data_IF_198651035524
#
_entry.id   IF_198651035524
#
_cell.length_a   1.000
_cell.length_b   1.000
_cell.length_c   1.000
_cell.angle_alpha   90.00
_cell.angle_beta   90.00
_cell.angle_gamma   90.00
#
_symmetry.space_group_name_H-M   'P 1'
#
loop_
_entity.id
_entity.type
_entity.pdbx_description
1 polymer ?
#
# COMPACT_ATOMS: atom_id res chain seq x y z
N UNK A 1 29.41 4.22 5.79
CA UNK A 1 28.17 3.60 6.37
C UNK A 1 27.18 4.82 6.68
N UNK A 2 25.81 4.77 6.23
CA UNK A 2 25.12 6.09 6.50
C UNK A 2 24.11 5.34 7.74
N UNK A 3 23.97 6.56 8.77
CA UNK A 3 22.77 6.51 9.71
C UNK A 3 21.97 7.36 9.65
N UNK A 4 20.84 7.53 10.08
CA UNK A 4 19.45 7.86 10.30
C UNK A 4 18.21 7.06 9.57
N UNK A 5 16.91 7.53 9.91
CA UNK A 5 16.32 7.90 8.49
C UNK A 5 15.90 9.27 8.01
N UNK A 6 15.86 9.25 6.55
CA UNK A 6 15.99 10.41 5.46
C UNK A 6 14.69 9.97 5.00
N UNK A 7 13.51 11.03 5.22
CA UNK A 7 12.36 11.31 4.84
C UNK A 7 11.64 12.27 4.10
N UNK A 8 11.17 12.34 2.81
CA UNK A 8 10.46 13.29 2.28
C UNK A 8 10.26 14.21 2.91
N UNK A 9 10.43 15.67 2.87
CA UNK A 9 10.01 16.73 3.26
C UNK A 9 10.27 17.22 5.05
N UNK A 10 11.01 16.34 5.25
CA UNK A 10 11.49 16.60 6.72
C UNK A 10 13.22 16.63 6.64
N UNK A 11 13.89 17.67 7.09
CA UNK A 11 15.22 18.56 7.73
C UNK A 11 16.02 17.39 8.30
N UNK A 12 16.97 17.01 7.94
CA UNK A 12 18.21 16.35 8.58
C UNK A 12 18.50 16.86 9.62
N UNK A 13 19.20 15.92 10.80
CA UNK A 13 18.97 16.56 12.19
C UNK A 13 20.88 15.65 12.48
N UNK A 14 21.01 16.07 13.12
CA UNK A 14 22.56 15.60 13.84
C UNK A 14 22.40 13.83 13.98
N UNK A 15 21.18 13.10 13.84
CA UNK A 15 21.47 12.40 13.87
C UNK A 15 21.77 11.61 12.46
N UNK A 16 21.33 12.25 11.72
CA UNK A 16 21.32 11.75 9.94
C UNK A 16 22.96 12.23 10.00
N UNK A 17 23.45 11.11 9.67
CA UNK A 17 25.18 11.32 9.08
C UNK A 17 26.03 10.23 8.23
N UNK A 18 26.74 9.83 7.52
CA UNK A 18 27.69 9.41 7.18
C UNK A 18 28.98 9.24 8.15
N UNK A 19 29.22 7.93 8.34
CA UNK A 19 30.89 7.36 8.64
C UNK A 19 31.43 7.07 7.56
N UNK A 20 32.60 7.54 7.45
CA UNK A 20 33.64 7.13 6.37
C UNK A 20 34.81 6.99 7.50
N UNK A 21 35.14 5.87 6.93
CA UNK A 21 36.51 4.91 7.22
C UNK A 21 37.71 6.05 6.50
N UNK A 22 38.68 6.08 6.75
CA UNK A 22 39.94 6.39 6.24
C UNK A 22 41.13 6.11 6.54
N UNK A 23 42.64 6.27 6.12
CA UNK A 23 43.67 5.74 6.59
C UNK A 23 44.25 7.03 6.43
N UNK A 24 44.95 7.55 7.07
CA UNK A 24 45.80 8.83 7.86
C UNK A 24 46.60 8.81 7.48
N UNK A 25 47.80 8.59 6.62
CA UNK A 25 48.68 8.67 6.05
C UNK A 25 49.92 10.06 6.50
N UNK A 26 49.26 11.22 6.42
CA UNK A 26 49.86 12.78 6.77
C UNK A 26 48.93 13.52 8.09
N UNK A 27 49.53 13.82 9.01
CA UNK A 27 48.74 14.63 10.07
C UNK A 27 48.17 15.93 9.35
N UNK A 28 47.16 16.67 9.86
CA UNK A 28 46.72 17.92 9.73
C UNK A 28 45.22 18.06 9.56
N UNK A 29 44.97 19.35 8.97
CA UNK A 29 43.01 19.83 9.11
C UNK A 29 42.83 18.58 7.52
N UNK A 30 41.67 18.32 7.99
CA UNK A 30 40.64 17.96 7.00
C UNK A 30 39.81 18.82 6.95
N UNK A 31 38.92 18.46 5.38
CA UNK A 31 37.55 18.84 5.17
C UNK A 31 36.73 17.52 4.02
N UNK A 32 35.86 17.60 4.60
CA UNK A 32 35.10 16.25 3.58
C UNK A 32 33.92 16.49 3.48
N UNK A 33 33.45 16.39 2.20
CA UNK A 33 32.09 17.06 1.92
C UNK A 33 31.34 16.34 0.42
N UNK A 34 30.13 16.42 0.46
CA UNK A 34 28.98 15.82 -0.74
C UNK A 34 28.85 16.75 -1.12
N UNK A 35 28.49 16.44 -2.73
CA UNK A 35 27.61 17.25 -3.29
C UNK A 35 26.77 17.57 -2.86
N UNK A 36 25.64 18.61 -3.86
CA UNK A 36 24.26 18.44 -2.52
C UNK A 36 23.32 17.60 -4.00
N UNK A 37 22.54 17.11 -3.40
CA UNK A 37 21.67 16.23 -4.08
C UNK A 37 20.19 16.27 -3.85
N UNK A 38 19.22 16.82 -4.47
CA UNK A 38 17.83 16.98 -3.86
C UNK A 38 17.86 17.63 -2.51
N UNK A 39 18.70 18.95 -2.54
CA UNK A 39 18.73 19.84 -1.62
C UNK A 39 19.35 19.43 -0.17
N UNK A 40 19.91 17.98 -0.32
CA UNK A 40 20.80 17.16 0.93
C UNK A 40 22.17 17.51 0.80
N UNK A 41 23.39 17.55 1.96
CA UNK A 41 24.65 17.26 2.07
C UNK A 41 25.13 16.63 2.72
N UNK A 42 25.84 16.45 2.92
CA UNK A 42 27.13 15.82 4.18
C UNK A 42 28.13 16.62 4.37
N UNK A 43 28.77 17.51 5.73
CA UNK A 43 29.92 17.88 5.83
C UNK A 43 30.83 17.03 6.99
N UNK A 44 31.54 17.06 7.09
CA UNK A 44 32.70 17.24 8.58
C UNK A 44 34.10 17.46 7.96
N UNK A 45 34.86 18.34 9.15
CA UNK A 45 35.68 19.04 9.35
C UNK A 45 36.46 18.60 10.63
N UNK A 46 37.93 18.61 10.72
CA UNK A 46 38.66 18.53 11.94
C UNK A 46 39.99 18.19 11.66
N UNK A 47 41.17 17.83 12.72
CA UNK A 47 42.78 17.87 12.86
C UNK A 47 42.83 16.40 12.88
N UNK A 48 43.32 15.74 11.87
CA UNK A 48 44.11 14.48 12.46
C UNK A 48 45.41 14.71 13.39
N UNK A 49 45.71 13.96 14.52
CA UNK A 49 46.94 14.22 15.52
C UNK A 49 47.68 12.66 15.44
N UNK A 50 46.82 12.07 14.91
CA UNK A 50 47.22 10.53 14.89
C UNK A 50 47.29 10.01 13.54
N UNK A 51 48.49 8.99 13.16
CA UNK A 51 48.42 8.13 11.77
C UNK A 51 47.55 6.80 11.83
N UNK A 52 47.46 6.78 10.41
CA UNK A 52 46.63 5.25 10.64
C UNK A 52 44.77 5.21 10.76
N UNK A 53 44.31 4.14 10.77
CA UNK A 53 42.37 4.22 10.55
C UNK A 53 41.88 5.03 11.11
N UNK A 54 40.99 5.51 10.98
CA UNK A 54 40.07 6.63 11.47
C UNK A 54 38.51 7.01 11.29
N UNK A 55 37.72 6.70 11.25
CA UNK A 55 36.07 7.08 11.76
C UNK A 55 36.32 8.58 11.15
N UNK A 56 35.40 9.22 10.12
CA UNK A 56 35.48 10.24 10.08
C UNK A 56 33.29 10.26 9.85
N UNK A 57 33.12 11.37 10.65
CA UNK A 57 31.35 11.36 10.97
C UNK A 57 31.62 12.96 9.76
N UNK A 58 30.35 12.74 9.38
CA UNK A 58 30.17 13.40 8.28
C UNK A 58 28.31 13.94 8.87
N UNK A 59 28.09 15.30 8.88
CA UNK A 59 26.69 15.86 9.21
C UNK A 59 25.97 16.11 8.54
N UNK A 60 24.77 15.84 8.18
CA UNK A 60 23.65 16.11 6.75
C UNK A 60 22.81 17.01 7.39
N UNK A 61 22.59 17.80 6.35
CA UNK A 61 22.00 19.11 6.74
C UNK A 61 21.23 19.06 4.75
N UNK A 62 19.48 19.70 4.59
CA UNK A 62 18.73 20.14 4.13
C UNK A 62 17.84 19.28 3.81
N UNK A 63 17.02 19.10 2.95
CA UNK A 63 15.35 18.35 3.28
C UNK A 63 15.35 17.83 1.97
N UNK A 64 15.21 16.90 1.96
CA UNK A 64 14.93 16.31 0.86
C UNK A 64 13.49 15.93 0.17
N UNK A 65 13.33 16.58 -1.34
CA UNK A 65 12.29 16.96 -1.73
C UNK A 65 11.18 15.73 -2.64
N UNK A 66 12.15 14.70 -3.29
CA UNK A 66 11.71 13.31 -3.49
C UNK A 66 12.12 12.24 -3.03
N UNK A 67 10.91 11.04 -3.66
CA UNK A 67 11.71 9.29 -2.64
C UNK A 67 12.30 8.47 -3.61
N UNK A 68 13.25 8.99 -4.40
CA UNK A 68 14.09 8.46 -5.23
C UNK A 68 15.42 8.23 -4.57
N UNK A 69 16.60 7.27 -3.96
CA UNK A 69 17.74 7.34 -3.47
C UNK A 69 18.67 8.22 -4.32
N UNK A 70 19.38 9.21 -3.13
CA UNK A 70 20.26 9.99 -3.24
C UNK A 70 21.56 9.08 -3.55
N UNK A 71 22.61 9.29 -4.47
CA UNK A 71 23.73 9.15 -5.11
C UNK A 71 24.46 10.38 -4.08
N UNK A 72 25.52 10.28 -3.58
CA UNK A 72 25.71 11.15 -3.04
C UNK A 72 27.32 10.84 -3.36
N UNK A 73 28.39 11.91 -3.50
CA UNK A 73 29.60 11.97 -4.39
C UNK A 73 30.35 12.38 -3.19
N UNK A 74 31.10 12.07 -2.34
CA UNK A 74 32.18 12.27 -1.53
C UNK A 74 33.35 12.80 -1.71
N UNK A 75 33.83 14.24 -1.23
CA UNK A 75 35.38 14.69 -1.97
C UNK A 75 36.25 15.24 -0.45
N UNK A 76 37.25 14.73 -0.43
CA UNK A 76 37.73 14.99 0.60
C UNK A 76 39.40 16.31 0.33
N UNK A 77 39.56 16.80 0.89
CA UNK A 77 40.94 17.95 0.71
C UNK A 77 42.55 17.06 0.79
N UNK A 78 42.48 15.58 0.67
CA UNK A 78 43.59 14.78 0.48
C UNK A 78 44.18 15.01 -0.71
N UNK A 79 45.63 15.19 0.09
CA UNK A 79 46.77 15.83 -1.44
C UNK A 79 47.05 14.57 -1.97
N UNK A 80 46.59 13.22 -1.66
CA UNK A 80 47.19 12.10 -2.60
C UNK A 80 46.17 12.06 -3.48
N UNK A 81 45.59 12.96 -3.63
CA UNK A 81 44.18 13.17 -5.08
C UNK A 81 43.03 13.26 -4.49
N UNK A 82 41.88 13.80 -5.30
CA UNK A 82 40.34 14.02 -4.75
C UNK A 82 40.20 12.09 -4.74
N UNK A 83 40.69 11.64 -3.55
CA UNK A 83 39.76 10.44 -3.68
C UNK A 83 37.79 10.44 -3.63
N UNK A 84 37.48 10.26 -4.36
CA UNK A 84 35.95 10.41 -4.68
C UNK A 84 35.63 8.68 -4.65
N UNK A 85 34.60 9.21 -3.62
CA UNK A 85 33.80 7.78 -3.41
C UNK A 85 32.15 8.37 -3.33
N UNK A 86 31.40 7.16 -3.66
CA UNK A 86 29.84 7.24 -3.67
C UNK A 86 29.17 6.66 -2.82
N UNK A 87 28.38 7.46 -1.87
CA UNK A 87 27.07 6.44 -1.12
C UNK A 87 25.63 6.62 -1.52
N UNK A 88 24.70 6.03 -1.38
CA UNK A 88 23.27 5.72 -1.73
C UNK A 88 23.20 6.28 0.05
N UNK A 89 22.12 7.47 0.21
CA UNK A 89 20.90 7.61 0.88
C UNK A 89 19.51 7.01 -0.01
N UNK A 90 18.98 6.14 1.19
CA UNK A 90 17.97 5.87 1.02
C UNK A 90 16.71 6.96 1.55
N UNK A 91 15.89 7.42 0.52
CA UNK A 91 14.61 8.10 1.21
C UNK A 91 13.69 7.72 1.42
N UNK A 92 12.81 7.63 2.32
CA UNK A 92 11.38 6.97 2.62
C UNK A 92 10.07 8.09 2.31
N UNK A 93 9.52 7.27 2.20
CA UNK A 93 7.88 8.20 2.07
C UNK A 93 7.68 8.33 3.82
N UNK A 94 6.98 9.63 4.43
CA UNK A 94 6.61 9.56 5.64
C UNK A 94 5.74 8.91 5.90
N UNK A 95 5.48 8.44 7.25
CA UNK A 95 4.53 7.78 7.74
C UNK A 95 2.84 8.27 7.26
N UNK A 96 2.19 7.39 7.25
CA UNK A 96 0.43 7.36 6.55
C UNK A 96 -0.44 6.74 7.64
N UNK A 97 -1.13 8.06 8.27
CA UNK A 97 -2.16 7.80 8.88
C UNK A 97 -3.89 7.18 8.01
N UNK A 98 -3.82 5.75 8.93
CA UNK A 98 -4.89 5.13 7.65
C UNK A 98 -6.28 4.79 9.36
N UNK A 99 -7.24 5.23 8.99
CA UNK A 99 -8.82 5.15 9.60
C UNK A 99 -9.36 4.25 8.65
N UNK A 100 -9.68 2.68 9.87
CA UNK A 100 -10.08 1.73 9.56
C UNK A 100 -11.63 1.90 10.03
N UNK A 101 -12.33 1.32 9.11
CA UNK A 101 -14.05 0.86 9.43
C UNK A 101 -14.31 -0.41 8.67
N UNK A 102 -14.98 -0.81 9.67
CA UNK A 102 -15.02 -2.70 9.40
C UNK A 102 -15.20 -3.46 11.34
N UNK A 103 -15.38 -4.92 10.98
CA UNK A 103 -14.82 -5.99 12.48
C UNK A 103 -14.08 -5.52 12.75
N UNK A 104 -13.50 -6.03 14.02
CA UNK A 104 -12.11 -6.62 14.48
C UNK A 104 -11.70 -7.51 14.65
N UNK A 105 -11.52 -8.39 13.56
CA UNK A 105 -11.86 -9.86 13.53
C UNK A 105 -10.36 -10.28 13.46
N UNK A 106 -10.32 -11.76 13.67
CA UNK A 106 -9.34 -12.22 12.98
C UNK A 106 -9.20 -12.42 11.44
N UNK A 107 -10.06 -12.74 10.79
CA UNK A 107 -9.83 -12.12 9.17
C UNK A 107 -9.45 -10.79 8.48
N UNK A 108 -9.76 -9.35 9.65
CA UNK A 108 -8.89 -8.40 8.81
C UNK A 108 -9.58 -7.73 7.64
N UNK A 109 -11.07 -7.57 7.77
CA UNK A 109 -11.95 -6.88 6.73
C UNK A 109 -11.86 -5.71 6.32
N UNK A 110 -10.57 -5.38 7.17
CA UNK A 110 -10.85 -3.34 6.94
C UNK A 110 -8.83 -3.18 7.61
N UNK A 111 -8.45 -4.31 7.75
CA UNK A 111 -6.95 -4.11 7.70
C UNK A 111 -6.13 -3.51 9.25
N UNK A 112 -7.37 -3.45 10.21
CA UNK A 112 -7.26 -2.77 11.47
C UNK A 112 -6.45 -3.94 12.44
N UNK A 113 -6.83 -5.58 12.41
CA UNK A 113 -6.50 -7.00 12.80
C UNK A 113 -6.00 -7.39 11.75
N UNK A 114 -5.44 -8.61 12.04
CA UNK A 114 -5.25 -10.08 11.40
C UNK A 114 -4.38 -9.94 10.11
N UNK A 115 -3.85 -11.11 9.41
CA UNK A 115 -3.07 -11.04 8.00
C UNK A 115 -2.87 -9.34 7.18
N UNK A 116 -3.75 -9.21 6.67
CA UNK A 116 -3.75 -7.63 6.26
C UNK A 116 -3.03 -6.62 6.91
N UNK A 117 -3.60 -6.18 8.15
CA UNK A 117 -2.86 -5.16 9.33
C UNK A 117 -1.18 -5.68 9.36
N UNK A 118 -1.18 -7.54 9.47
CA UNK A 118 0.55 -7.47 9.58
C UNK A 118 1.38 -7.70 8.27
N UNK A 119 0.81 -7.84 7.42
CA UNK A 119 1.16 -7.37 5.54
C UNK A 119 1.51 -5.44 5.99
N UNK A 120 0.70 -4.80 6.48
CA UNK A 120 1.46 -3.24 6.04
C UNK A 120 2.12 -2.85 7.03
N UNK A 121 2.35 -3.76 8.23
CA UNK A 121 3.25 -3.30 9.55
C UNK A 121 4.58 -4.07 9.62
N UNK A 122 4.90 -5.04 8.41
CA UNK A 122 5.43 -5.50 8.02
C UNK A 122 6.95 -4.56 7.47
N UNK A 123 8.02 -4.51 7.86
CA UNK A 123 9.15 -3.64 7.86
C UNK A 123 9.96 -4.20 6.76
N UNK A 124 10.03 -5.50 6.27
CA UNK A 124 10.23 -6.26 4.89
C UNK A 124 9.12 -5.31 3.40
N UNK A 125 8.16 -5.11 3.64
CA UNK A 125 7.22 -4.63 2.77
C UNK A 125 6.85 -3.21 2.76
N UNK A 126 6.76 -2.59 4.28
CA UNK A 126 6.95 -1.22 4.17
C UNK A 126 7.79 -0.90 5.45
N UNK A 127 9.09 -0.21 4.74
CA UNK A 127 10.21 0.00 5.94
C UNK A 127 11.47 1.15 5.28
N UNK A 128 12.46 1.33 6.28
CA UNK A 128 13.20 2.46 6.14
C UNK A 128 14.56 1.97 5.05
N UNK A 129 14.69 0.88 5.19
CA UNK A 129 15.77 0.22 4.72
C UNK A 129 16.19 0.08 3.17
N UNK A 130 17.34 -0.02 2.48
CA UNK A 130 17.30 -0.54 1.20
C UNK A 130 16.63 -1.61 0.55
N UNK A 131 16.58 -2.64 1.44
CA UNK A 131 15.75 -3.80 0.99
C UNK A 131 14.07 -3.99 1.42
N UNK A 132 13.45 -2.92 1.96
CA UNK A 132 11.91 -3.06 2.18
C UNK A 132 11.50 -2.91 0.21
N UNK A 133 10.50 -3.60 -0.06
CA UNK A 133 10.18 -3.06 -1.15
C UNK A 133 9.02 -1.85 -1.47
N UNK A 134 9.19 -1.07 -0.31
CA UNK A 134 8.74 0.20 -0.36
C UNK A 134 8.78 0.96 0.42
N UNK A 135 10.35 1.44 0.33
CA UNK A 135 10.92 2.66 1.54
C UNK A 135 9.90 3.97 2.15
N UNK A 136 9.05 3.13 3.20
CA UNK A 136 8.28 4.35 4.00
C UNK A 136 8.86 4.29 5.31
N UNK A 137 7.86 5.28 6.31
CA UNK A 137 7.86 4.93 7.45
C UNK A 137 6.86 4.35 8.12
N UNK A 138 5.95 3.54 6.96
CA UNK A 138 5.00 2.57 7.16
C UNK A 138 3.72 3.33 7.94
N UNK A 139 3.06 3.02 8.84
CA UNK A 139 1.57 3.51 8.90
C UNK A 139 1.02 3.60 10.40
N UNK A 140 0.54 4.60 10.85
CA UNK A 140 -0.44 4.94 12.04
C UNK A 140 -1.75 4.43 11.45
N UNK A 141 -2.16 3.60 12.80
CA UNK A 141 -3.56 3.40 12.95
C UNK A 141 -4.89 3.95 13.71
N UNK A 142 -5.98 3.47 13.14
CA UNK A 142 -6.93 4.41 14.60
C UNK A 142 -8.28 3.41 13.55
N UNK A 143 -8.98 2.96 14.58
CA UNK A 143 -9.95 2.23 13.81
C UNK A 143 -11.68 3.15 14.68
N UNK A 144 -12.88 3.01 13.75
CA UNK A 144 -14.13 3.10 14.06
C UNK A 144 -14.89 2.09 14.65
N UNK A 145 -14.65 0.31 14.35
CA UNK A 145 -15.25 -0.02 14.64
C UNK A 145 -15.98 -0.33 13.46
N UNK A 146 -16.94 -1.64 13.34
CA UNK A 146 -18.08 -1.99 12.58
C UNK A 146 -18.75 -1.22 12.23
N UNK A 147 -19.53 -0.43 13.22
CA UNK A 147 -20.71 0.61 12.84
C UNK A 147 -20.88 1.99 13.20
N UNK A 148 -20.12 2.99 12.99
CA UNK A 148 -19.70 4.22 13.29
C UNK A 148 -21.07 5.11 13.21
N UNK A 149 -21.59 5.75 14.02
CA UNK A 149 -22.45 7.01 14.45
C UNK A 149 -22.20 7.59 13.08
N UNK A 150 -22.16 8.48 11.99
CA UNK A 150 -22.32 9.53 11.05
C UNK A 150 -21.66 10.26 11.39
N UNK A 151 -21.85 11.34 12.75
CA UNK A 151 -20.86 12.58 13.98
C UNK A 151 -19.91 11.99 13.64
N UNK A 152 -19.37 10.47 14.19
CA UNK A 152 -17.84 9.95 14.43
C UNK A 152 -16.65 9.88 13.41
N UNK A 153 -17.81 9.43 12.23
CA UNK A 153 -17.22 9.26 11.18
C UNK A 153 -16.31 10.41 10.82
N UNK A 154 -17.58 12.00 10.64
CA UNK A 154 -16.82 13.14 10.22
C UNK A 154 -16.26 14.00 10.82
N UNK A 155 -15.96 13.73 11.66
CA UNK A 155 -14.87 14.17 12.83
C UNK A 155 -13.89 13.23 12.70
N UNK A 156 -13.79 11.70 12.57
CA UNK A 156 -12.57 11.24 12.20
C UNK A 156 -11.99 11.74 10.72
N UNK A 157 -12.82 11.70 9.60
CA UNK A 157 -12.61 12.11 8.37
C UNK A 157 -11.60 13.69 8.44
N UNK A 158 -12.48 14.63 9.39
CA UNK A 158 -12.08 15.75 9.73
C UNK A 158 -10.48 16.03 10.17
N UNK A 159 -10.17 14.65 10.78
CA UNK A 159 -8.61 14.80 11.04
C UNK A 159 -7.54 14.75 10.34
N UNK A 160 -7.96 14.22 8.90
CA UNK A 160 -7.27 14.17 8.12
C UNK A 160 -6.28 12.89 7.54
N UNK A 161 -6.89 11.57 8.14
CA UNK A 161 -6.04 10.21 7.88
C UNK A 161 -5.30 10.52 6.03
N UNK A 162 -4.52 10.18 5.95
CA UNK A 162 -3.65 9.71 4.46
C UNK A 162 -4.71 8.98 3.99
N UNK A 163 -5.02 7.37 4.34
CA UNK A 163 -5.87 6.46 4.01
C UNK A 163 -6.66 5.97 4.65
N UNK A 164 -8.67 5.97 3.89
CA UNK A 164 -9.37 4.99 5.00
C UNK A 164 -9.39 3.71 4.35
N UNK A 165 -9.48 2.91 5.02
CA UNK A 165 -10.01 1.22 4.41
C UNK A 165 -11.52 1.19 4.78
N UNK A 166 -12.42 0.98 4.23
CA UNK A 166 -13.52 0.42 4.69
C UNK A 166 -13.89 -1.25 4.29
N UNK A 167 -14.04 -1.63 5.36
CA UNK A 167 -14.49 -3.37 4.75
C UNK A 167 -15.91 -3.62 5.41
N UNK A 168 -16.43 -4.65 5.07
CA UNK A 168 -16.97 -5.99 6.66
C UNK A 168 -17.14 -5.26 7.85
N UNK A 169 -18.16 -5.76 8.58
CA UNK A 169 -19.41 -5.39 8.34
C UNK A 169 -20.30 -3.62 7.76
N UNK A 170 -19.84 -2.51 7.58
CA UNK A 170 -19.86 -1.50 7.48
C UNK A 170 -20.86 -0.84 6.08
N UNK A 171 -22.19 -0.55 6.64
CA UNK A 171 -22.80 -0.23 5.72
C UNK A 171 -22.99 1.41 5.64
N UNK A 172 -22.18 1.80 4.83
CA UNK A 172 -22.22 3.40 4.59
C UNK A 172 -24.05 4.03 4.27
N UNK A 173 -24.68 4.48 4.74
CA UNK A 173 -25.76 5.61 4.24
C UNK A 173 -25.67 6.60 3.19
N UNK A 174 -26.56 7.16 2.75
CA UNK A 174 -26.35 8.07 1.66
C UNK A 174 -25.59 9.72 2.49
N UNK A 175 -25.48 9.57 3.82
CA UNK A 175 -24.72 10.72 4.32
C UNK A 175 -23.43 10.52 4.41
N UNK A 176 -22.96 9.18 4.93
CA UNK A 176 -21.48 8.66 5.01
C UNK A 176 -20.90 8.42 3.85
N UNK A 177 -21.95 8.42 2.67
CA UNK A 177 -21.55 7.95 1.22
C UNK A 177 -20.86 9.37 0.72
N UNK A 178 -21.49 10.43 1.08
CA UNK A 178 -21.09 12.11 1.16
C UNK A 178 -20.08 12.42 1.56
N UNK A 179 -19.86 12.06 2.67
CA UNK A 179 -18.44 12.35 3.77
C UNK A 179 -17.44 11.77 3.08
N UNK A 180 -17.35 10.40 2.54
CA UNK A 180 -16.35 9.64 1.56
C UNK A 180 -15.93 10.70 0.56
N UNK A 181 -17.01 10.95 -0.50
CA UNK A 181 -16.79 11.43 -1.51
C UNK A 181 -16.01 12.79 -1.49
N UNK A 182 -16.70 13.77 -0.53
CA UNK A 182 -16.43 14.84 -0.20
C UNK A 182 -14.19 14.86 0.45
N UNK A 183 -14.34 13.55 1.24
CA UNK A 183 -12.79 13.09 1.60
C UNK A 183 -12.34 13.04 0.63
N UNK A 184 -12.25 12.60 -0.61
CA UNK A 184 -11.91 12.10 -1.93
C UNK A 184 -11.51 13.58 -2.28
N UNK A 185 -12.22 14.37 -2.54
CA UNK A 185 -12.33 15.27 -3.10
C UNK A 185 -11.08 16.23 -2.46
N UNK A 186 -11.31 15.91 -1.03
CA UNK A 186 -9.72 16.72 -0.60
C UNK A 186 -8.51 15.49 -0.56
N UNK A 187 -8.29 14.94 -1.62
CA UNK A 187 -7.31 14.50 -1.78
C UNK A 187 -7.01 13.31 -0.96
N UNK A 188 -7.97 12.63 0.08
CA UNK A 188 -8.09 11.42 0.60
C UNK A 188 -8.00 10.20 -0.17
N UNK A 189 -7.56 9.22 0.47
CA UNK A 189 -7.36 7.79 -0.27
C UNK A 189 -8.44 7.21 0.51
N UNK A 190 -8.83 6.55 -0.40
CA UNK A 190 -10.28 5.52 -0.22
C UNK A 190 -10.07 4.29 -1.13
N UNK A 191 -10.03 3.09 0.02
CA UNK A 191 -9.98 2.10 -0.30
C UNK A 191 -11.43 1.06 0.20
N UNK A 192 -12.03 0.57 -0.45
CA UNK A 192 -13.25 -0.08 0.13
C UNK A 192 -13.55 -1.56 -0.32
N UNK A 193 -14.26 -2.21 0.47
CA UNK A 193 -14.03 -3.46 0.18
C UNK A 193 -15.94 -3.53 0.71
N UNK A 194 -16.33 -3.62 -0.90
CA UNK A 194 -18.01 -3.80 -0.43
C UNK A 194 -19.25 -5.32 -0.53
N UNK A 195 -20.06 -5.90 0.64
CA UNK A 195 -20.30 -6.66 0.60
C UNK A 195 -21.58 -6.76 0.97
N UNK A 196 -22.16 -5.26 0.49
CA UNK A 196 -23.85 -5.11 0.52
C UNK A 196 -24.16 -3.50 -0.58
N UNK A 197 -25.65 -4.53 -1.15
CA UNK A 197 -25.72 -3.70 -2.62
C UNK A 197 -26.44 -2.02 -2.13
N UNK A 198 -27.19 -1.88 -1.15
CA UNK A 198 -27.02 -0.42 -0.79
C UNK A 198 -26.21 0.44 -0.47
N UNK A 199 -25.28 0.19 0.40
CA UNK A 199 -24.31 0.55 0.65
C UNK A 199 -22.84 0.98 -0.32
N UNK A 200 -22.70 0.28 -1.10
CA UNK A 200 -22.28 -0.06 -2.64
C UNK A 200 -22.78 1.05 -3.32
N UNK A 201 -24.30 1.11 -3.59
CA UNK A 201 -24.60 2.23 -4.68
C UNK A 201 -24.78 3.16 -3.94
N UNK A 202 -24.99 3.69 -2.74
CA UNK A 202 -24.82 4.70 -1.67
C UNK A 202 -23.36 5.25 -2.27
N UNK A 203 -22.28 4.48 -1.99
CA UNK A 203 -21.02 4.88 -2.62
C UNK A 203 -20.33 5.74 -3.68
N UNK A 204 -20.90 4.57 -4.54
CA UNK A 204 -20.81 5.02 -5.99
C UNK A 204 -21.64 6.23 -6.30
N UNK A 205 -22.96 6.42 -6.08
CA UNK A 205 -23.63 7.13 -6.85
C UNK A 205 -23.26 8.93 -5.80
N UNK A 206 -22.85 8.25 -4.67
CA UNK A 206 -21.73 9.99 -3.93
C UNK A 206 -20.77 10.23 -4.65
N UNK A 207 -19.56 9.16 -4.96
CA UNK A 207 -18.60 9.53 -5.63
C UNK A 207 -18.58 10.16 -7.16
N UNK A 208 -19.33 9.03 -7.56
CA UNK A 208 -19.41 9.41 -9.52
C UNK A 208 -20.42 10.33 -9.29
N UNK A 209 -21.01 11.15 -8.62
CA UNK A 209 -21.97 12.29 -8.85
C UNK A 209 -23.24 11.52 -9.73
N UNK A 210 -23.67 10.26 -10.15
CA UNK A 210 -24.60 10.02 -10.91
C UNK A 210 -25.62 8.85 -10.46
N UNK A 211 -27.09 9.34 -10.32
CA UNK A 211 -28.11 8.35 -9.81
C UNK A 211 -28.57 7.63 -10.35
N UNK A 212 -27.92 7.37 -11.55
CA UNK A 212 -28.14 5.98 -12.01
C UNK A 212 -27.70 5.01 -12.46
N UNK A 213 -26.51 4.80 -11.47
CA UNK A 213 -25.40 3.56 -10.77
C UNK A 213 -26.40 2.98 -9.87
N UNK A 214 -26.33 1.68 -10.26
CA UNK A 214 -26.81 0.79 -9.73
C UNK A 214 -25.96 -0.38 -9.12
N UNK A 215 -26.53 -1.36 -8.43
CA UNK A 215 -25.96 -2.30 -7.59
C UNK A 215 -26.82 -3.92 -7.66
N UNK A 216 -25.67 -5.29 -7.65
CA UNK A 216 -26.61 -5.96 -7.77
C UNK A 216 -25.88 -7.28 -6.92
N UNK A 217 -26.42 -8.42 -6.19
CA UNK A 217 -25.45 -9.53 -5.53
C UNK A 217 -25.18 -10.05 -7.41
N UNK A 218 -23.84 -10.47 -7.44
CA UNK A 218 -23.05 -11.35 -7.94
C UNK A 218 -22.96 -13.09 -8.01
N UNK A 219 -21.70 -13.42 -7.95
CA UNK A 219 -20.99 -14.59 -7.13
C UNK A 219 -21.23 -14.77 -6.38
N UNK A 220 -21.61 -16.26 -5.44
CA UNK A 220 -21.39 -16.46 -4.66
C UNK A 220 -19.57 -17.10 -4.08
N UNK A 221 -19.70 -17.82 -2.88
CA UNK A 221 -18.44 -17.94 -2.59
C UNK A 221 -17.70 -18.91 -3.39
N UNK A 222 -16.03 -18.65 -3.32
CA UNK A 222 -15.61 -19.49 -4.56
C UNK A 222 -15.63 -18.62 -5.72
N UNK A 223 -16.73 -17.93 -6.13
CA UNK A 223 -16.56 -17.09 -7.16
C UNK A 223 -15.29 -16.42 -7.76
N UNK A 224 -14.65 -16.57 -8.88
CA UNK A 224 -13.13 -16.39 -9.42
C UNK A 224 -13.93 -15.52 -10.41
N UNK A 225 -12.85 -14.23 -10.45
CA UNK A 225 -13.21 -13.16 -11.29
C UNK A 225 -11.62 -12.94 -12.57
N UNK A 226 -11.91 -12.94 -13.24
CA UNK A 226 -10.47 -12.22 -14.04
C UNK A 226 -10.44 -10.87 -13.73
N UNK A 227 -8.85 -10.31 -13.54
CA UNK A 227 -8.31 -9.23 -13.60
C UNK A 227 -8.28 -8.44 -14.98
N UNK A 228 -8.40 -7.50 -15.09
CA UNK A 228 -8.20 -6.87 -16.57
C UNK A 228 -6.97 -6.35 -16.69
N UNK A 229 -5.99 -6.55 -17.75
CA UNK A 229 -4.69 -6.30 -18.74
C UNK A 229 -4.69 -4.90 -18.62
N UNK A 230 -5.12 -4.04 -17.90
CA UNK A 230 -5.47 -2.48 -17.99
C UNK A 230 -3.43 -2.47 -17.52
N UNK A 231 -2.65 -1.63 -18.31
CA UNK A 231 -1.40 -1.38 -17.61
C UNK A 231 -1.60 -0.30 -16.36
N UNK A 232 -1.67 -0.61 -15.40
CA UNK A 232 -2.19 0.05 -14.22
C UNK A 232 -0.89 -0.08 -12.76
N UNK A 233 -0.72 0.91 -12.15
CA UNK A 233 0.84 0.69 -11.55
C UNK A 233 0.02 -0.14 -10.18
N UNK A 234 -1.48 -0.05 -9.36
CA UNK A 234 -2.03 -1.28 -8.86
C UNK A 234 -1.96 -2.77 -9.59
N UNK A 235 -2.07 -2.73 -10.87
CA UNK A 235 -2.05 -3.85 -11.37
C UNK A 235 -0.68 -4.63 -11.30
N UNK A 236 0.42 -3.84 -12.05
CA UNK A 236 1.54 -4.43 -11.88
C UNK A 236 2.41 -3.75 -11.11
N UNK A 237 2.26 -3.45 -9.45
CA UNK A 237 2.59 -2.45 -8.00
C UNK A 237 3.76 -3.85 -8.43
N UNK A 238 4.66 -3.11 -7.28
CA UNK A 238 6.56 -3.60 -6.42
C UNK A 238 6.40 -5.44 -5.78
N UNK A 239 4.58 -5.71 -5.38
CA UNK A 239 4.40 -6.48 -4.83
C UNK A 239 4.37 -7.84 -5.99
N UNK A 240 3.98 -7.26 -7.20
CA UNK A 240 3.42 -8.15 -8.49
C UNK A 240 2.93 -7.72 -9.39
N UNK A 241 2.89 -8.46 -9.97
CA UNK A 241 1.91 -8.35 -11.48
C UNK A 241 0.64 -9.33 -11.87
N UNK A 242 -0.21 -8.56 -11.50
CA UNK A 242 -1.41 -9.32 -11.47
C UNK A 242 -2.44 -9.36 -12.51
N UNK A 243 -2.50 -8.62 -13.54
CA UNK A 243 -2.93 -8.01 -14.92
C UNK A 243 -3.02 -9.48 -15.51
N UNK A 244 -4.27 -9.92 -15.94
CA UNK A 244 -4.72 -11.15 -16.69
C UNK A 244 -4.80 -12.30 -15.55
N UNK A 245 -4.56 -12.01 -14.46
CA UNK A 245 -4.76 -12.96 -13.39
C UNK A 245 -5.95 -13.18 -12.85
N UNK A 246 -6.35 -13.38 -11.38
CA UNK A 246 -7.60 -13.39 -10.99
C UNK A 246 -8.01 -12.85 -9.62
N UNK A 247 -8.81 -12.91 -9.20
CA UNK A 247 -8.93 -12.39 -7.65
C UNK A 247 -10.34 -13.72 -7.21
N UNK A 248 -10.60 -13.48 -6.18
CA UNK A 248 -11.67 -14.18 -5.62
C UNK A 248 -12.19 -14.03 -4.56
N UNK A 249 -14.21 -14.24 -4.37
CA UNK A 249 -14.70 -13.68 -2.78
C UNK A 249 -15.05 -14.56 -2.80
N UNK A 250 -15.25 -14.22 -1.11
CA UNK A 250 -14.91 -15.12 -0.11
C UNK A 250 -16.57 -15.53 0.54
N UNK A 251 -16.96 -15.49 1.44
CA UNK A 251 -18.23 -16.50 2.20
C UNK A 251 -19.18 -15.51 1.71
N UNK A 252 -19.41 -14.79 1.28
CA UNK A 252 -20.79 -14.12 1.25
C UNK A 252 -21.04 -13.63 -0.63
N UNK A 253 -21.43 -12.97 -0.60
CA UNK A 253 -21.84 -12.70 -2.29
C UNK A 253 -21.19 -11.64 -2.76
N UNK A 254 -20.37 -11.56 -3.85
CA UNK A 254 -19.54 -10.28 -4.68
C UNK A 254 -20.60 -9.06 -4.83
N UNK A 255 -20.52 -8.14 -4.61
CA UNK A 255 -21.34 -6.56 -5.17
C UNK A 255 -21.09 -6.40 -6.56
N UNK A 256 -21.85 -6.12 -7.78
CA UNK A 256 -21.85 -5.91 -9.01
C UNK A 256 -21.98 -4.00 -9.67
N UNK A 257 -21.52 -3.78 -10.22
CA UNK A 257 -22.01 -2.16 -10.69
C UNK A 257 -22.87 -1.93 -12.09
N UNK A 258 -23.90 -1.51 -12.21
CA UNK A 258 -24.12 -1.27 -13.28
C UNK A 258 -24.32 0.48 -13.24
N UNK A 259 -24.17 0.85 -14.77
CA UNK A 259 -24.38 1.98 -15.20
C UNK A 259 -23.57 2.98 -14.99
N UNK A 260 -22.47 2.98 -14.40
CA UNK A 260 -21.51 3.40 -15.01
C UNK A 260 -20.43 3.69 -16.45
N UNK A 261 -20.23 4.66 -17.19
CA UNK A 261 -20.44 4.71 -18.34
C UNK A 261 -18.90 5.70 -18.36
N UNK A 262 -18.20 6.45 -17.34
CA UNK A 262 -16.97 7.48 -17.44
C UNK A 262 -16.43 7.20 -16.29
N UNK A 263 -15.10 8.21 -16.20
CA UNK A 263 -14.38 8.44 -14.38
C UNK A 263 -13.66 7.50 -13.72
N UNK A 264 -13.51 6.24 -14.13
CA UNK A 264 -13.51 4.80 -13.45
C UNK A 264 -12.25 3.95 -14.76
N UNK A 265 -11.30 3.10 -13.83
CA UNK A 265 -10.65 1.94 -14.91
C UNK A 265 -11.13 0.82 -14.16
N UNK A 266 -11.38 0.25 -15.18
CA UNK A 266 -11.88 -1.36 -14.44
C UNK A 266 -10.73 -2.10 -14.61
N UNK A 267 -11.07 -2.84 -13.24
CA UNK A 267 -10.11 -3.64 -12.97
C UNK A 267 -10.53 -5.35 -12.94
N UNK A 268 -11.68 -5.49 -13.15
CA UNK A 268 -12.75 -6.47 -13.27
C UNK A 268 -14.36 -6.30 -13.49
N UNK A 269 -14.84 -7.21 -13.98
CA UNK A 269 -16.04 -7.17 -14.60
C UNK A 269 -16.79 -8.23 -13.82
N UNK A 270 -18.26 -8.35 -13.79
CA UNK A 270 -19.13 -9.09 -12.96
C UNK A 270 -19.26 -10.65 -13.24
N UNK A 271 -18.57 -11.21 -14.44
CA UNK A 271 -18.99 -12.17 -14.82
C UNK A 271 -17.67 -13.63 -14.09
N UNK A 272 -17.82 -13.75 -12.73
CA UNK A 272 -16.67 -15.21 -12.75
C UNK A 272 -16.03 -16.04 -14.12
N UNK A 273 -15.19 -15.86 -13.64
CA UNK A 273 -14.15 -17.27 -15.16
C UNK A 273 -15.26 -18.69 -14.56
N UNK A 274 -15.60 -19.01 -13.54
CA UNK A 274 -15.86 -20.20 -13.28
C UNK A 274 -17.40 -20.53 -13.12
N UNK A 275 -18.18 -19.65 -13.71
CA UNK A 275 -19.97 -19.54 -13.90
C UNK A 275 -20.01 -19.33 -14.85
N UNK A 276 -21.03 -20.27 -15.92
CA UNK A 276 -22.08 -19.81 -16.69
C UNK A 276 -23.12 -19.00 -17.10
N UNK A 277 -23.91 -18.60 -15.27
CA UNK A 277 -24.19 -17.46 -15.29
C UNK A 277 -23.97 -16.28 -15.95
N UNK A 278 -24.90 -15.74 -17.04
CA UNK A 278 -24.40 -14.53 -17.18
C UNK A 278 -24.37 -13.44 -16.53
N UNK A 279 -23.18 -12.26 -16.25
CA UNK A 279 -23.09 -11.36 -15.35
C UNK A 279 -22.87 -10.23 -16.35
N UNK A 280 -23.59 -9.00 -16.31
CA UNK A 280 -22.67 -7.84 -16.43
C UNK A 280 -22.76 -6.63 -15.23
N UNK A 281 -21.36 -6.06 -15.68
CA UNK A 281 -21.20 -5.07 -14.92
C UNK A 281 -19.64 -5.18 -14.23
N UNK A 282 -19.12 -4.26 -13.33
CA UNK A 282 -18.02 -4.04 -12.43
C UNK A 282 -18.10 -4.45 -10.91
N UNK A 283 -16.89 -5.60 -10.96
CA UNK A 283 -16.84 -5.88 -9.77
C UNK A 283 -15.65 -5.73 -9.02
N UNK A 284 -14.70 -4.85 -9.72
CA UNK A 284 -13.29 -3.76 -9.10
C UNK A 284 -13.08 -2.89 -9.84
N UNK A 285 -12.84 -1.96 -9.20
CA UNK A 285 -12.30 -0.91 -10.20
C UNK A 285 -11.84 0.17 -9.33
N UNK A 286 -10.88 1.15 -9.72
CA UNK A 286 -10.45 2.30 -9.59
C UNK A 286 -11.25 3.73 -10.15
N UNK A 287 -11.17 4.67 -9.12
CA UNK A 287 -11.85 6.00 -9.95
C UNK A 287 -10.42 6.88 -10.90
N UNK A 288 -10.69 7.02 -11.89
CA UNK A 288 -9.46 7.71 -12.83
C UNK A 288 -8.76 9.12 -12.50
N UNK A 289 -9.37 9.55 -11.30
CA UNK A 289 -8.80 11.25 -11.08
C UNK A 289 -8.87 11.23 -9.48
N UNK A 290 -9.78 10.59 -8.60
CA UNK A 290 -9.98 10.54 -7.07
C UNK A 290 -8.62 9.55 -7.08
N UNK A 291 -8.16 9.60 -6.02
CA UNK A 291 -7.60 8.43 -5.32
C UNK A 291 -8.89 7.31 -4.38
N UNK A 292 -9.74 6.48 -5.52
CA UNK A 292 -10.86 5.81 -5.06
C UNK A 292 -10.54 4.38 -5.60
N UNK A 293 -10.44 3.29 -5.06
CA UNK A 293 -10.64 1.74 -5.20
C UNK A 293 -11.21 1.17 -4.78
N UNK A 294 -12.21 0.53 -5.87
CA UNK A 294 -13.17 -0.63 -4.91
C UNK A 294 -13.43 -1.83 -5.47
N UNK A 295 -14.01 -3.11 -4.56
CA UNK A 295 -13.87 -4.27 -4.71
C UNK A 295 -15.34 -5.25 -4.43
N UNK A 296 -16.01 -5.16 -4.65
CA UNK A 296 -17.07 -6.07 -4.60
C UNK A 296 -17.73 -7.23 -3.48
N UNK A 297 -16.16 -7.38 -2.45
CA UNK A 297 -16.28 -8.25 -1.42
C UNK A 297 -15.76 -7.88 -0.19
N UNK A 298 -16.89 -7.86 0.54
CA UNK A 298 -16.31 -7.37 2.04
C UNK A 298 -15.20 -8.30 2.34
N UNK A 299 -15.03 -9.74 2.32
CA UNK A 299 -14.04 -10.47 2.76
C UNK A 299 -12.80 -10.67 1.83
N UNK A 300 -12.53 -9.72 0.92
CA UNK A 300 -11.54 -9.34 -0.09
C UNK A 300 -10.30 -10.00 0.71
N UNK A 301 -10.11 -8.86 2.17
CA UNK A 301 -8.70 -9.39 2.47
C UNK A 301 -8.86 -10.23 4.01
N UNK A 302 -9.98 -10.97 3.79
CA UNK A 302 -10.05 -12.31 4.81
C UNK A 302 -8.95 -13.11 5.10
N UNK A 303 -8.31 -13.51 6.09
CA UNK A 303 -7.78 -14.69 6.34
C UNK A 303 -7.45 -14.15 7.81
N UNK A 304 -7.61 -15.91 8.65
CA UNK A 304 -7.22 -15.74 9.85
C UNK A 304 -5.78 -16.44 10.60
N UNK A 305 -5.14 -17.12 9.82
CA UNK A 305 -3.73 -17.38 10.17
C UNK A 305 -2.81 -17.29 9.29
N UNK A 306 -2.46 -15.89 8.23
CA UNK A 306 -1.68 -15.58 7.24
C UNK A 306 -1.40 -16.58 6.11
N UNK A 307 -1.56 -18.31 6.54
CA UNK A 307 -0.87 -18.83 5.57
C UNK A 307 -2.05 -19.09 4.74
N UNK A 308 -2.15 -19.93 3.78
CA UNK A 308 -2.81 -20.54 2.75
C UNK A 308 -4.27 -21.36 4.19
N UNK A 309 -5.50 -21.01 3.82
CA UNK A 309 -6.82 -21.57 3.94
C UNK A 309 -6.68 -22.64 3.90
N UNK A 310 -7.27 -23.63 4.76
CA UNK A 310 -7.64 -24.80 3.84
C UNK A 310 -9.17 -25.07 3.63
N UNK A 311 -9.32 -24.22 2.48
CA UNK A 311 -10.90 -24.06 2.10
C UNK A 311 -10.61 -23.05 0.51
N UNK A 312 -11.53 -24.13 -0.64
CA UNK A 312 -11.80 -23.03 -1.89
C UNK A 312 -12.51 -22.37 -1.79
N UNK A 313 -13.16 -21.66 -1.20
CA UNK A 313 -14.38 -20.86 -1.44
C UNK A 313 -14.00 -19.80 -0.39
N UNK A 314 -13.33 -19.65 0.53
CA UNK A 314 -13.35 -18.46 1.66
C UNK A 314 -11.66 -18.41 2.10
N UNK A 315 -11.39 -16.94 2.66
CA UNK A 315 -10.05 -16.38 2.79
C UNK A 315 -9.14 -16.67 1.84
N UNK A 316 -9.13 -15.67 0.72
CA UNK A 316 -8.59 -15.41 -0.37
C UNK A 316 -6.96 -14.68 0.16
N UNK A 317 -7.36 -14.11 0.71
CA UNK A 317 -6.07 -13.18 1.34
C UNK A 317 -5.10 -14.17 1.67
N UNK A 318 -3.58 -14.10 1.57
CA UNK A 318 -2.48 -14.90 1.97
C UNK A 318 -1.41 -14.31 2.09
N UNK A 319 -0.54 -14.09 3.36
CA UNK A 319 0.23 -13.31 3.25
C UNK A 319 1.18 -13.81 4.38
N UNK A 320 1.98 -14.79 4.39
CA UNK A 320 2.76 -16.14 5.29
C UNK A 320 3.33 -15.30 6.54
N UNK A 321 3.74 -15.44 7.92
CA UNK A 321 4.68 -14.94 8.74
C UNK A 321 6.20 -15.07 8.10
N UNK A 322 6.26 -16.40 7.54
CA UNK A 322 7.19 -17.12 7.51
C UNK A 322 8.08 -15.90 6.12
N UNK A 323 7.37 -15.58 5.58
CA UNK A 323 8.06 -14.73 4.34
C UNK A 323 8.02 -13.23 4.72
N UNK A 324 7.66 -12.87 5.86
CA UNK A 324 7.61 -11.43 6.57
C UNK A 324 6.50 -11.34 6.21
N UNK A 325 5.47 -11.46 6.06
CA UNK A 325 4.35 -11.16 5.47
C UNK A 325 4.30 -10.76 4.25
N UNK A 326 5.19 -11.06 3.01
CA UNK A 326 5.00 -10.91 1.81
C UNK A 326 3.94 -11.51 1.26
N UNK A 327 2.59 -10.69 0.52
CA UNK A 327 2.05 -11.23 -0.08
C UNK A 327 2.25 -12.04 -1.43
N UNK A 328 1.09 -13.45 -1.23
CA UNK A 328 1.50 -14.45 -2.24
C UNK A 328 -0.10 -14.67 -2.95
N UNK A 329 -0.20 -15.28 -3.78
CA UNK A 329 -1.76 -16.02 -4.17
C UNK A 329 -1.98 -17.02 -3.48
N UNK A 330 -2.84 -17.31 -3.15
CA UNK A 330 -3.83 -18.43 -2.54
C UNK A 330 -3.44 -19.01 -4.03
N UNK A 331 -2.68 -20.41 -3.99
CA UNK A 331 -2.79 -21.49 -4.84
C UNK A 331 -4.15 -22.50 -5.36
N UNK A 332 -4.74 -22.92 -4.47
CA UNK A 332 -5.98 -23.61 -4.62
C UNK A 332 -7.45 -22.92 -4.03
N UNK A 333 -7.97 -22.61 -5.17
CA UNK A 333 -9.26 -21.70 -5.18
C UNK A 333 -10.32 -21.65 -5.92
N UNK A 334 -11.86 -21.50 -5.95
CA UNK A 334 -12.80 -21.63 -6.43
C UNK A 334 -13.21 -22.79 -6.59
N UNK A 335 -14.88 -22.98 -6.68
CA UNK A 335 -15.68 -23.71 -6.81
C UNK A 335 -15.87 -24.26 -8.36
N UNK A 336 -16.12 -25.82 -8.49
CA UNK A 336 -16.36 -26.18 -10.22
C UNK A 336 -17.30 -25.62 -10.79
N UNK A 337 -16.97 -25.03 -12.21
CA UNK A 337 -17.74 -24.88 -12.79
C UNK A 337 -17.24 -23.94 -13.93
N UNK A 338 -18.35 -24.25 -15.10
CA UNK A 338 -17.80 -23.72 -16.44
C UNK A 338 -15.94 -24.25 -16.89
N UNK A 339 -15.64 -25.42 -17.10
CA UNK A 339 -14.62 -26.33 -17.28
C UNK A 339 -13.96 -26.14 -16.55
N UNK A 340 -13.77 -25.25 -14.86
CA UNK A 340 -12.44 -25.65 -14.16
C UNK A 340 -12.57 -26.98 -13.09
N UNK A 341 -11.70 -26.99 -12.23
CA UNK A 341 -12.03 -28.26 -11.17
C UNK A 341 -12.25 -27.52 -10.23
N UNK A 342 -12.47 -28.11 -8.90
CA UNK A 342 -12.43 -27.24 -7.50
C UNK A 342 -11.28 -27.06 -7.29
N UNK A 343 -10.74 -26.22 -6.49
CA UNK A 343 -9.51 -25.77 -6.65
C UNK A 343 -8.60 -25.32 -7.24
N UNK A 344 -9.14 -25.51 -8.65
CA UNK A 344 -8.16 -25.55 -9.91
C UNK A 344 -7.98 -23.93 -10.48
N UNK A 345 -8.00 -22.62 -9.52
CA UNK A 345 -7.80 -21.95 -10.06
C UNK A 345 -6.77 -20.93 -8.73
N UNK A 346 -6.10 -19.79 -9.09
CA UNK A 346 -4.97 -18.63 -8.29
C UNK A 346 -5.84 -17.68 -8.22
N UNK A 347 -5.74 -16.73 -7.46
CA UNK A 347 -6.29 -15.69 -6.40
C UNK A 347 -5.44 -14.56 -6.33
N UNK A 348 -5.32 -13.87 -6.05
CA UNK A 348 -3.99 -12.93 -6.19
C UNK A 348 -4.66 -11.14 -4.67
N UNK A 349 -5.69 -11.92 -4.09
CA UNK A 349 -5.97 -10.87 -3.51
C UNK A 349 -5.21 -9.91 -2.66
N UNK A 350 -3.76 -10.75 -1.94
CA UNK A 350 -3.05 -10.47 -1.29
C UNK A 350 -2.19 -9.23 -1.59
N UNK A 351 -1.72 -9.64 -2.90
CA UNK A 351 -1.29 -8.90 -3.79
C UNK A 351 -1.82 -7.26 -4.70
N UNK A 352 -3.08 -7.93 -4.79
CA UNK A 352 -3.96 -6.66 -5.16
C UNK A 352 -3.58 -5.41 -3.90
N UNK A 353 -3.94 -6.01 -3.03
CA UNK A 353 -4.02 -4.73 -1.46
C UNK A 353 -2.70 -4.20 -1.66
N UNK A 354 -1.37 -5.19 -1.25
CA UNK A 354 -0.56 -4.84 -1.31
C UNK A 354 0.45 -3.83 -2.36
N UNK A 355 0.08 -3.86 -3.34
CA UNK A 355 0.04 -2.76 -4.71
C UNK A 355 -0.54 -1.28 -5.02
N UNK A 356 -1.98 -1.72 -4.10
CA UNK A 356 -3.27 -0.75 -3.48
C UNK A 356 -1.99 0.36 -2.32
N UNK A 357 -1.37 0.03 -1.50
CA UNK A 357 -0.61 0.21 -0.22
C UNK A 357 0.14 0.96 -0.77
N UNK A 358 0.80 0.63 -2.11
CA UNK A 358 2.44 1.31 -2.51
C UNK A 358 2.72 2.14 -2.97
#
# INVERSE_FOLDING_TARGET
>A
MVNGVYTKGTALSSTNTIVLPVTVTTLGSYSVITNTVDGISFRGAGTFTVSGNQNLTLTGSGIPTSTADKVMTITSNSADGASTCSIIVVITIPIKKVLHIGAETAYGYSAYTGPSRSLMDSSTNFGTVATSIVKSGGYTHTSLGASPANSVLLTALNNKPDIVIVGYPYIADATAAGYFANYLNNKGVLIAFGDDTPSSQNLMRAIFSDPAISTVYGGGAGSVYAISNTNDPILNGPFGDVRGKNWGEDASTTVNISGLTSGFIPYSYAQPINSTTSRTGISGLRHSSLNFVWFGDGGFLSNENANEYNSVTIEPFVAPSSGGYRPIQKSSYGYAGNGYISGGMQVQNAIIFANILA
#
